data_IF_477754651064
#
_entry.id   IF_477754651064
#
_cell.length_a   1.000
_cell.length_b   1.000
_cell.length_c   1.000
_cell.angle_alpha   90.00
_cell.angle_beta   90.00
_cell.angle_gamma   90.00
#
_symmetry.space_group_name_H-M   'P 1'
#
loop_
_entity.id
_entity.type
_entity.pdbx_description
1 polymer ?
#
# COMPACT_ATOMS: atom_id res chain seq x y z
N UNK A 1 -3.17 2.80 32.27
CA UNK A 1 -4.52 3.38 30.99
C UNK A 1 -3.47 3.81 30.40
N UNK A 2 -3.71 3.53 28.67
CA UNK A 2 -2.75 4.08 27.92
C UNK A 2 -3.72 5.22 27.15
N UNK A 3 -3.47 6.19 27.23
CA UNK A 3 -4.57 6.86 26.58
C UNK A 3 -4.11 7.09 24.81
N UNK A 4 -5.45 6.67 24.14
CA UNK A 4 -4.81 6.58 22.67
C UNK A 4 -5.50 8.30 21.99
N UNK A 5 -4.17 8.91 22.17
CA UNK A 5 -3.63 9.85 21.01
C UNK A 5 -4.68 9.79 19.95
N UNK A 6 -5.27 10.33 20.24
CA UNK A 6 -6.36 10.56 18.30
C UNK A 6 -5.15 11.59 17.76
N UNK A 7 -4.69 10.91 16.56
CA UNK A 7 -4.21 11.58 15.37
C UNK A 7 -5.17 12.92 14.96
N UNK A 8 -4.91 13.94 15.25
CA UNK A 8 -5.79 14.87 15.42
C UNK A 8 -6.96 15.14 14.11
N UNK A 9 -7.69 16.31 14.06
CA UNK A 9 -8.33 16.47 13.08
C UNK A 9 -7.58 17.52 12.22
N UNK A 10 -7.60 17.08 11.02
CA UNK A 10 -6.67 17.86 10.22
C UNK A 10 -7.64 18.96 9.12
N UNK A 11 -7.00 20.73 9.16
CA UNK A 11 -7.48 21.59 9.02
C UNK A 11 -7.13 21.72 7.68
N UNK A 12 -5.92 21.31 7.16
CA UNK A 12 -5.23 21.36 5.57
C UNK A 12 -4.69 19.96 5.60
N UNK A 13 -4.08 20.11 4.02
CA UNK A 13 -3.12 18.76 3.38
C UNK A 13 -1.80 19.15 3.67
N UNK A 14 -1.10 20.16 3.62
CA UNK A 14 0.05 20.75 4.62
C UNK A 14 0.31 19.78 5.84
N UNK A 15 -0.63 19.71 6.74
CA UNK A 15 -0.18 19.17 7.83
C UNK A 15 -0.49 17.66 7.88
N UNK A 16 -1.21 17.24 7.08
CA UNK A 16 -1.97 15.50 6.67
C UNK A 16 -0.99 15.12 5.89
N UNK A 17 -0.06 15.64 5.16
CA UNK A 17 0.27 14.87 3.85
C UNK A 17 2.03 14.78 4.95
N UNK A 18 2.47 15.82 5.48
CA UNK A 18 3.44 15.92 6.45
C UNK A 18 3.52 14.79 7.42
N UNK A 19 2.65 14.49 7.85
CA UNK A 19 2.19 13.41 8.81
C UNK A 19 2.47 12.21 8.25
N UNK A 20 1.63 11.77 7.15
CA UNK A 20 2.01 10.89 5.55
C UNK A 20 3.14 10.13 5.95
N UNK A 21 4.42 11.54 5.21
CA UNK A 21 5.45 11.18 5.33
C UNK A 21 5.96 11.01 6.79
N UNK A 22 6.25 11.66 7.50
CA UNK A 22 5.96 10.97 9.09
C UNK A 22 6.01 9.32 9.37
N UNK A 23 5.16 9.29 9.19
CA UNK A 23 4.24 7.58 8.95
C UNK A 23 5.04 6.76 8.25
N UNK A 24 5.99 7.51 7.26
CA UNK A 24 6.90 6.58 5.79
C UNK A 24 5.88 6.52 4.56
N UNK A 25 5.07 7.11 4.61
CA UNK A 25 4.21 6.71 3.43
C UNK A 25 4.76 8.23 2.59
N UNK A 26 4.44 8.58 0.96
CA UNK A 26 4.71 9.45 0.40
C UNK A 26 2.97 10.66 0.81
N UNK A 27 3.43 11.47 1.10
CA UNK A 27 2.47 12.60 0.78
C UNK A 27 2.36 12.86 -0.38
N UNK A 28 3.49 13.43 -0.88
CA UNK A 28 3.30 13.76 -2.20
C UNK A 28 2.48 12.64 -3.06
N UNK A 29 2.41 11.64 -3.41
CA UNK A 29 1.72 10.98 -3.98
C UNK A 29 0.79 10.80 -4.03
N UNK A 30 -0.19 10.69 -2.09
CA UNK A 30 -1.16 10.52 -2.15
C UNK A 30 -2.17 11.56 -2.36
N UNK A 31 -1.22 13.41 -2.40
CA UNK A 31 -2.18 13.93 -2.50
C UNK A 31 -2.45 14.15 -4.36
N UNK A 32 -1.44 13.93 -5.02
CA UNK A 32 -1.86 13.55 -6.30
C UNK A 32 -2.48 12.31 -6.86
N UNK A 33 -2.83 11.73 -5.76
CA UNK A 33 -3.97 10.27 -6.10
C UNK A 33 -5.63 10.68 -5.75
N UNK A 34 -5.80 11.63 -4.94
CA UNK A 34 -7.12 12.35 -4.38
C UNK A 34 -7.03 13.33 -5.04
N UNK A 35 -6.20 14.20 -5.58
CA UNK A 35 -6.86 14.67 -6.63
C UNK A 35 -7.57 14.16 -7.68
N UNK A 36 -6.95 13.06 -8.41
CA UNK A 36 -7.39 12.51 -9.65
C UNK A 36 -8.76 11.65 -9.29
N UNK A 37 -8.50 11.46 -7.92
CA UNK A 37 -9.62 10.23 -7.49
C UNK A 37 -10.37 10.81 -7.10
N UNK A 38 -10.29 12.57 -6.67
CA UNK A 38 -11.96 13.15 -6.05
C UNK A 38 -11.94 12.85 -4.70
N UNK A 39 -10.73 12.49 -3.58
CA UNK A 39 -10.55 12.07 -2.33
C UNK A 39 -10.53 12.90 -1.80
N UNK A 40 -11.16 13.12 -0.44
CA UNK A 40 -11.24 14.32 0.28
C UNK A 40 -10.07 14.53 1.70
N UNK A 41 -9.87 15.47 1.61
CA UNK A 41 -8.85 15.82 3.21
C UNK A 41 -9.25 14.07 4.51
N UNK A 42 -10.81 14.69 4.60
CA UNK A 42 -11.12 13.93 5.76
C UNK A 42 -11.24 12.40 5.49
N UNK A 43 -11.16 12.10 4.25
CA UNK A 43 -11.07 10.38 3.89
C UNK A 43 -9.99 10.30 3.86
N UNK A 44 -8.74 10.67 3.54
CA UNK A 44 -7.36 10.67 3.72
C UNK A 44 -6.88 10.53 5.47
N UNK A 45 -7.46 11.81 6.06
CA UNK A 45 -7.48 11.69 7.10
C UNK A 45 -7.71 10.83 8.43
N UNK A 46 -8.98 10.40 8.02
CA UNK A 46 -9.45 9.12 8.50
C UNK A 46 -8.87 7.85 8.51
N UNK A 47 -7.92 7.57 7.14
CA UNK A 47 -7.01 6.47 6.83
C UNK A 47 -5.86 6.36 7.72
N UNK A 48 -5.62 7.93 7.80
CA UNK A 48 -4.20 7.68 8.73
C UNK A 48 -4.48 7.43 9.47
N UNK A 49 -5.56 8.16 11.17
CA UNK A 49 -5.79 7.74 11.95
C UNK A 49 -6.23 6.21 12.42
N UNK A 50 -6.64 5.63 11.24
CA UNK A 50 -7.07 4.14 11.75
C UNK A 50 -6.04 3.19 11.58
N UNK A 51 -5.05 3.50 10.91
CA UNK A 51 -3.82 2.94 10.72
C UNK A 51 -2.99 2.77 12.16
N UNK A 52 -3.07 4.39 12.12
CA UNK A 52 -2.20 4.19 13.51
C UNK A 52 -2.68 3.49 14.81
N UNK A 53 -4.72 3.85 15.06
CA UNK A 53 -4.82 3.12 16.28
C UNK A 53 -4.57 1.79 15.89
N UNK A 54 -4.72 1.47 15.29
CA UNK A 54 -4.60 -0.44 14.60
C UNK A 54 -3.52 -0.53 15.40
N UNK A 55 -2.07 0.28 15.09
CA UNK A 55 -1.09 -0.01 14.97
C UNK A 55 -0.82 -0.07 16.85
N UNK A 56 -1.57 0.96 17.32
CA UNK A 56 -1.48 1.12 18.65
C UNK A 56 -2.18 -0.28 19.81
N UNK A 57 -3.00 -1.21 18.68
CA UNK A 57 -4.20 -1.90 19.19
C UNK A 57 -3.22 -3.58 19.22
N UNK A 58 -2.39 -3.04 17.83
CA UNK A 58 -1.83 -5.22 18.02
C UNK A 58 -0.34 -4.75 18.57
N UNK A 59 -0.55 -5.68 19.77
CA UNK A 59 0.97 -6.13 20.50
C UNK A 59 1.78 -6.54 19.26
N UNK A 60 3.16 -6.43 19.50
CA UNK A 60 4.12 -6.47 18.66
C UNK A 60 4.65 -7.68 17.61
N UNK A 61 3.44 -8.44 17.71
CA UNK A 61 3.68 -9.86 16.60
C UNK A 61 2.41 -10.16 15.89
N UNK A 62 1.13 -9.70 15.70
CA UNK A 62 0.05 -10.05 15.16
C UNK A 62 -0.26 -9.27 14.42
N UNK A 63 0.24 -9.26 12.46
CA UNK A 63 -0.48 -8.57 11.95
C UNK A 63 -1.77 -9.06 11.81
N UNK A 64 -2.84 -7.73 11.28
CA UNK A 64 -3.83 -8.36 11.43
C UNK A 64 -4.41 -9.22 9.41
N UNK A 65 -5.49 -9.72 9.46
CA UNK A 65 -5.61 -10.16 8.23
C UNK A 65 -5.30 -9.47 7.04
N UNK A 66 -5.13 -10.24 5.43
CA UNK A 66 -4.48 -8.65 4.79
C UNK A 66 -5.61 -8.07 4.12
N UNK A 67 -7.10 -8.42 4.24
CA UNK A 67 -8.26 -7.86 3.78
C UNK A 67 -8.69 -6.35 4.99
N UNK A 68 -7.81 -6.68 5.71
CA UNK A 68 -7.79 -5.39 7.02
C UNK A 68 -7.07 -4.46 5.98
N UNK A 69 -7.43 -3.51 4.85
CA UNK A 69 -6.88 -2.39 4.44
C UNK A 69 -6.62 -1.22 5.01
N UNK A 70 -7.11 -1.55 6.39
CA UNK A 70 -6.75 -0.12 7.10
C UNK A 70 -5.19 0.05 8.28
N UNK A 71 -4.35 -1.51 8.19
CA UNK A 71 -3.56 -2.22 8.58
C UNK A 71 -1.94 -1.13 8.47
N UNK A 72 -2.23 -0.53 7.13
CA UNK A 72 -1.06 0.50 6.58
C UNK A 72 -1.24 2.09 6.20
N UNK A 73 -0.85 2.80 6.69
CA UNK A 73 -0.84 4.55 6.44
C UNK A 73 -1.19 4.42 4.72
N UNK A 74 -1.82 5.64 4.66
CA UNK A 74 -1.89 6.15 3.23
C UNK A 74 -0.53 6.34 2.50
N UNK A 75 -0.39 6.16 1.13
CA UNK A 75 1.15 6.39 1.06
C UNK A 75 2.24 5.76 1.05
N UNK A 76 2.14 4.38 1.99
CA UNK A 76 2.57 3.29 2.34
C UNK A 76 2.40 1.80 1.45
N UNK A 77 2.94 0.97 0.93
CA UNK A 77 2.40 0.04 0.37
C UNK A 77 2.59 -0.71 1.68
N UNK A 78 1.17 -1.63 1.17
CA UNK A 78 0.92 -3.33 2.13
C UNK A 78 1.92 -4.15 1.89
N UNK A 79 3.03 -4.33 2.31
CA UNK A 79 4.00 -5.50 1.47
C UNK A 79 3.55 -6.84 1.66
N UNK A 80 2.39 -6.96 2.03
CA UNK A 80 1.41 -9.14 1.90
C UNK A 80 0.67 -8.79 0.58
N UNK A 81 0.80 -7.41 -0.12
CA UNK A 81 0.29 -7.45 -1.58
C UNK A 81 0.82 -8.22 -2.29
N UNK A 82 2.45 -8.47 -2.61
CA UNK A 82 3.24 -9.04 -3.35
C UNK A 82 2.91 -10.72 -3.05
N UNK A 83 2.22 -11.37 -1.64
CA UNK A 83 1.96 -12.68 -1.15
C UNK A 83 0.91 -13.18 -1.60
N UNK A 84 0.02 -12.13 -2.47
CA UNK A 84 -1.40 -12.65 -3.10
C UNK A 84 -1.77 -12.38 -4.28
N UNK A 85 -2.12 -12.82 -5.09
CA UNK A 85 -2.68 -12.54 -6.46
C UNK A 85 -4.36 -11.69 -6.54
N UNK A 86 -4.67 -11.22 -5.65
CA UNK A 86 -6.58 -11.39 -5.66
C UNK A 86 -6.72 -9.90 -6.04
N UNK A 87 -6.00 -9.18 -5.27
CA UNK A 87 -6.55 -7.88 -4.82
C UNK A 87 -4.84 -7.12 -4.66
N UNK A 88 -5.16 -5.33 -5.18
CA UNK A 88 -4.05 -4.52 -4.88
C UNK A 88 -5.14 -3.38 -4.27
N UNK A 89 -3.91 -2.98 -3.57
CA UNK A 89 -4.13 -1.71 -2.54
C UNK A 89 -3.43 -0.57 -3.10
N UNK A 90 -4.10 0.66 -3.56
CA UNK A 90 -3.63 1.86 -4.01
C UNK A 90 -3.17 2.33 -2.51
N UNK A 91 -2.60 4.20 -3.02
CA UNK A 91 -1.30 4.81 -2.36
C UNK A 91 -2.94 5.05 -1.32
N UNK A 92 -3.88 5.77 -1.96
CA UNK A 92 -5.08 5.89 -0.94
C UNK A 92 -5.73 5.04 -0.11
N UNK A 93 -5.43 3.67 -0.56
CA UNK A 93 -6.11 2.50 0.23
C UNK A 93 -6.78 2.12 -0.44
N UNK A 94 -7.39 2.29 -1.32
CA UNK A 94 -8.56 2.07 -1.86
C UNK A 94 -8.47 0.46 -2.53
N UNK A 95 -8.70 -0.63 -2.31
CA UNK A 95 -8.60 -1.84 -2.58
C UNK A 95 -9.21 -2.02 -4.12
N UNK A 96 -8.47 -2.88 -4.53
CA UNK A 96 -8.79 -3.15 -6.21
C UNK A 96 -8.84 -4.13 -6.44
N UNK A 97 -9.98 -5.42 -6.93
CA UNK A 97 -9.68 -6.46 -7.32
C UNK A 97 -8.95 -6.78 -8.32
N UNK A 98 -7.72 -7.49 -8.69
CA UNK A 98 -7.24 -7.54 -10.06
C UNK A 98 -8.43 -8.13 -11.22
N UNK A 99 -8.88 -9.00 -11.00
CA UNK A 99 -9.84 -9.38 -12.11
C UNK A 99 -10.81 -7.62 -12.41
N UNK A 100 -11.32 -7.09 -11.67
CA UNK A 100 -12.14 -5.82 -11.59
C UNK A 100 -11.23 -5.05 -12.43
N UNK A 101 -9.88 -4.56 -12.27
CA UNK A 101 -9.43 -3.46 -12.83
C UNK A 101 -9.76 -3.56 -14.36
N UNK A 102 -9.44 -2.09 -15.08
CA UNK A 102 -9.90 -2.03 -16.49
C UNK A 102 -8.06 -2.58 -17.04
N UNK A 103 -8.06 -3.03 -18.49
CA UNK A 103 -6.81 -3.37 -19.01
C UNK A 103 -5.85 -2.17 -19.10
N UNK A 104 -5.73 -0.65 -18.98
CA UNK A 104 -5.28 0.27 -19.07
C UNK A 104 -4.57 0.81 -17.20
N UNK A 105 -5.46 0.38 -16.14
CA UNK A 105 -5.24 0.83 -15.02
C UNK A 105 -4.24 -0.56 -14.31
N UNK A 106 -4.61 -1.96 -15.26
CA UNK A 106 -3.44 -2.78 -14.81
C UNK A 106 -1.80 -2.92 -15.10
N UNK A 107 -2.23 -2.73 -16.33
CA UNK A 107 -0.76 -1.61 -17.02
C UNK A 107 -0.23 -0.61 -16.53
N UNK A 108 -0.58 0.04 -15.85
CA UNK A 108 -0.23 0.93 -15.28
C UNK A 108 0.31 0.31 -13.76
N UNK A 109 -0.30 0.03 -12.91
CA UNK A 109 0.13 -1.18 -11.78
C UNK A 109 1.28 -1.71 -11.93
N UNK A 110 1.11 -2.48 -12.95
CA UNK A 110 2.79 -3.63 -13.41
C UNK A 110 3.54 -2.46 -13.87
N UNK A 111 3.38 -1.67 -14.40
CA UNK A 111 4.70 -0.50 -14.57
C UNK A 111 5.15 0.22 -13.59
N UNK A 112 4.09 0.81 -12.87
CA UNK A 112 4.57 1.26 -11.20
C UNK A 112 5.24 0.13 -10.52
N UNK A 113 4.98 -1.28 -10.52
CA UNK A 113 5.53 -2.25 -9.40
C UNK A 113 7.07 -2.40 -10.51
N UNK A 114 7.19 -2.11 -11.60
CA UNK A 114 8.60 -2.41 -12.17
C UNK A 114 9.64 -1.24 -11.95
N UNK A 115 8.89 -0.23 -12.08
CA UNK A 115 9.72 1.08 -12.01
C UNK A 115 9.99 0.84 -10.06
N UNK A 116 9.15 0.45 -9.47
CA UNK A 116 9.58 0.86 -7.78
C UNK A 116 10.39 -0.58 -7.24
N UNK A 117 10.69 -1.98 -8.07
CA UNK A 117 10.67 -3.37 -7.83
C UNK A 117 12.11 -3.21 -7.00
N UNK A 118 13.25 -2.23 -7.46
CA UNK A 118 14.24 -2.07 -5.86
C UNK A 118 14.08 -1.73 -4.79
N UNK A 119 13.03 -0.67 -4.50
CA UNK A 119 12.72 -0.37 -3.41
C UNK A 119 11.87 -1.26 -2.69
N UNK A 120 10.57 -1.89 -3.35
CA UNK A 120 10.07 -2.64 -3.13
C UNK A 120 10.69 -3.60 -2.24
N UNK A 121 11.72 -4.52 -3.40
CA UNK A 121 12.30 -5.69 -2.60
C UNK A 121 13.44 -5.25 -1.87
N UNK A 122 13.84 -4.21 -0.83
CA UNK A 122 14.50 -3.61 -0.22
C UNK A 122 13.84 -3.76 1.02
N UNK A 123 12.44 -3.31 0.54
CA UNK A 123 11.22 -2.92 1.39
C UNK A 123 11.20 -4.30 2.29
N UNK A 124 10.92 -5.33 1.12
CA UNK A 124 10.22 -7.15 1.48
C UNK A 124 11.35 -7.45 2.61
N UNK A 125 12.65 -7.20 1.78
CA UNK A 125 13.70 -8.24 2.72
C UNK A 125 13.72 -7.31 4.39
N UNK A 126 13.99 -6.16 4.70
CA UNK A 126 13.64 -5.64 5.98
C UNK A 126 12.96 -5.80 6.78
N UNK A 127 11.19 -6.22 5.89
CA UNK A 127 10.24 -6.39 6.96
C UNK A 127 10.25 -7.96 6.89
N UNK A 128 10.20 -8.93 5.92
CA UNK A 128 10.24 -10.25 5.96
C UNK A 128 11.62 -11.24 6.50
N UNK A 129 12.92 -10.41 7.52
CA UNK A 129 14.19 -10.64 7.77
C UNK A 129 13.71 -12.42 7.39
N UNK A 130 14.94 -13.33 6.99
CA UNK A 130 14.83 -14.94 6.90
C UNK A 130 14.12 -15.23 5.43
N UNK A 131 13.26 -15.06 5.03
CA UNK A 131 12.83 -15.15 3.65
C UNK A 131 13.75 -15.18 2.34
N UNK A 132 14.36 -16.11 2.24
CA UNK A 132 15.20 -16.55 0.75
C UNK A 132 14.49 -15.49 -0.31
N UNK A 133 14.75 -14.37 -0.62
CA UNK A 133 14.64 -13.74 -2.15
C UNK A 133 15.67 -13.46 -2.63
N UNK A 134 15.44 -13.68 -4.07
CA UNK A 134 16.56 -13.45 -5.08
C UNK A 134 17.33 -12.08 -4.74
N UNK A 135 18.70 -12.23 -5.41
CA UNK A 135 19.47 -10.79 -5.15
C UNK A 135 19.17 -10.09 -5.96
N UNK A 136 18.76 -10.31 -7.38
CA UNK A 136 17.84 -9.41 -8.26
C UNK A 136 16.39 -9.04 -7.97
N UNK A 137 16.40 -7.51 -8.35
CA UNK A 137 15.09 -7.29 -7.23
C UNK A 137 14.03 -7.31 -8.74
N UNK A 138 14.20 -7.36 -9.99
CA UNK A 138 13.72 -7.84 -11.36
C UNK A 138 13.27 -9.28 -11.17
N UNK A 139 13.48 -10.12 -10.68
CA UNK A 139 13.76 -11.71 -10.89
C UNK A 139 12.66 -11.85 -9.36
N UNK A 140 12.68 -11.13 -8.23
CA UNK A 140 11.81 -11.47 -7.12
C UNK A 140 10.63 -10.53 -7.43
N UNK A 141 10.47 -9.21 -8.16
CA UNK A 141 9.10 -8.59 -8.42
C UNK A 141 8.59 -9.94 -9.52
N UNK A 142 9.17 -10.88 -10.11
CA UNK A 142 8.42 -11.58 -11.31
C UNK A 142 8.03 -12.88 -10.92
N UNK A 143 8.32 -12.84 -9.13
CA UNK A 143 8.29 -14.04 -8.82
C UNK A 143 7.40 -13.84 -7.72
N UNK A 144 6.65 -13.12 -7.66
CA UNK A 144 5.68 -12.75 -6.24
C UNK A 144 4.33 -13.13 -7.22
N UNK A 145 3.49 -13.76 -6.14
CA UNK A 145 2.03 -13.75 -6.19
C UNK A 145 1.65 -12.74 -7.38
N UNK A 146 1.42 -11.40 -6.53
CA UNK A 146 0.75 -10.52 -7.38
C UNK A 146 1.46 -10.25 -8.36
N UNK A 147 2.75 -10.23 -8.79
CA UNK A 147 2.63 -9.86 -9.94
C UNK A 147 2.26 -11.05 -11.08
N UNK A 148 2.95 -12.38 -11.14
CA UNK A 148 2.12 -13.43 -11.42
C UNK A 148 0.33 -13.21 -12.19
N UNK A 149 -0.51 -12.64 -10.83
CA UNK A 149 -1.64 -12.86 -10.80
C UNK A 149 -2.09 -11.50 -12.16
N UNK A 150 -1.56 -10.43 -11.76
CA UNK A 150 -1.53 -9.20 -12.66
C UNK A 150 -1.26 -9.55 -14.05
N UNK A 151 -0.18 -10.33 -14.25
CA UNK A 151 0.23 -10.93 -15.95
C UNK A 151 -0.74 -11.52 -15.84
N UNK A 152 -0.81 -12.43 -15.48
CA UNK A 152 -2.27 -13.71 -15.88
C UNK A 152 -3.61 -12.76 -16.43
N UNK A 153 -3.96 -11.75 -15.97
CA UNK A 153 -4.81 -11.07 -15.83
C UNK A 153 -5.13 -10.60 -16.91
N UNK A 154 -3.66 -9.71 -17.40
CA UNK A 154 -3.65 -8.95 -18.52
C UNK A 154 -3.62 -10.04 -20.20
N UNK A 155 -2.96 -11.00 -19.97
CA UNK A 155 -2.74 -11.74 -20.88
C UNK A 155 -3.98 -12.37 -21.24
N UNK A 156 -5.21 -12.54 -20.47
CA UNK A 156 -6.84 -13.01 -20.85
C UNK A 156 -7.62 -12.02 -21.82
N UNK A 157 -7.06 -10.46 -21.81
CA UNK A 157 -7.51 -9.42 -22.17
C UNK A 157 -7.75 -8.99 -23.58
N UNK A 158 -6.21 -9.77 -23.81
CA UNK A 158 -5.76 -9.63 -25.30
C UNK A 158 -5.58 -11.00 -26.14
#
# INVERSE_FOLDING_TARGET
MSGSERIGTWSDWTELLAAIDAYGGSGSEVRRRADADGVSLEVVGEGLSRAAELRNRLADSVLPDFTSWEATPPGLLDLRVFDQDLWWVDVVRRPHRVADMSGEYLANVIDSLRRGKVDFCQAYHCQYRGVAVPVDAHKWLESTALMRGLLAELRKRH
#
